data_IF_854230118872
#
_entry.id   IF_854230118872
#
_cell.length_a   1.000
_cell.length_b   1.000
_cell.length_c   1.000
_cell.angle_alpha   90.00
_cell.angle_beta   90.00
_cell.angle_gamma   90.00
#
_symmetry.space_group_name_H-M   'P 1'
#
loop_
_entity.id
_entity.type
_entity.pdbx_description
1 polymer ?
#
# COMPACT_ATOMS: atom_id res chain seq x y z
N UNK A 1 7.75 1.40 -7.92
CA UNK A 1 6.95 2.87 -9.31
C UNK A 1 6.14 3.86 -8.67
N UNK A 2 5.91 3.68 -7.61
CA UNK A 2 5.19 4.72 -6.02
C UNK A 2 6.43 4.72 -5.73
N UNK A 3 7.52 5.74 -5.55
CA UNK A 3 8.04 6.58 -3.89
C UNK A 3 7.31 6.61 -2.80
N UNK A 4 8.40 6.64 -1.89
CA UNK A 4 8.24 7.63 -0.85
C UNK A 4 8.42 8.36 -0.81
N UNK A 5 8.13 9.26 -1.71
CA UNK A 5 8.15 10.89 -1.62
C UNK A 5 7.29 11.82 -2.17
N UNK A 6 6.54 10.00 -3.17
CA UNK A 6 5.32 10.16 -4.23
C UNK A 6 4.15 10.09 -2.94
N UNK A 7 3.86 9.48 -2.14
CA UNK A 7 3.24 8.78 -0.61
C UNK A 7 3.58 9.92 0.35
N UNK A 8 4.50 10.70 0.61
CA UNK A 8 4.68 11.75 1.38
C UNK A 8 3.64 12.96 0.81
N UNK A 9 3.67 13.34 -0.50
CA UNK A 9 2.87 13.97 -1.21
C UNK A 9 1.83 14.08 -1.05
N UNK A 10 0.98 12.87 -0.47
CA UNK A 10 -0.69 12.58 -0.86
C UNK A 10 -1.23 13.21 0.31
N UNK A 11 -2.23 13.26 0.32
CA UNK A 11 -3.48 14.39 1.49
C UNK A 11 -3.22 12.82 2.84
N UNK A 12 -3.31 12.72 3.82
CA UNK A 12 -3.68 12.57 5.06
C UNK A 12 -5.11 11.87 4.41
N UNK A 13 -5.27 10.77 4.92
CA UNK A 13 -6.11 9.75 4.87
C UNK A 13 -6.78 9.26 3.37
N UNK A 14 -5.41 9.41 2.51
CA UNK A 14 -5.18 8.36 1.26
C UNK A 14 -4.89 6.85 1.31
N UNK A 15 -5.43 6.56 0.25
CA UNK A 15 -5.61 5.44 0.44
C UNK A 15 -4.28 4.41 -1.20
N UNK A 16 -3.45 3.27 -0.70
CA UNK A 16 -2.60 2.53 -2.05
C UNK A 16 -3.41 1.16 -1.63
N UNK A 17 -3.81 0.53 -2.71
CA UNK A 17 -4.03 -0.65 -2.87
C UNK A 17 -2.90 -1.29 -3.86
N UNK A 18 -1.84 -2.21 -3.40
CA UNK A 18 -0.91 -2.64 -3.84
C UNK A 18 -0.88 -4.00 -4.56
N UNK A 19 -1.73 -4.52 -5.44
CA UNK A 19 -1.89 -6.09 -5.90
C UNK A 19 -0.54 -6.44 -6.08
N UNK A 20 0.97 -5.68 -6.41
CA UNK A 20 2.07 -6.65 -6.63
C UNK A 20 2.82 -6.76 -5.32
N UNK A 21 2.02 -6.75 -3.93
CA UNK A 21 2.70 -7.30 -3.05
C UNK A 21 3.51 -8.26 -2.87
N UNK A 22 3.08 -9.28 -3.10
CA UNK A 22 4.23 -10.69 -2.67
C UNK A 22 5.63 -10.43 -3.93
N UNK A 23 5.43 -9.58 -4.85
CA UNK A 23 6.53 -9.67 -5.53
C UNK A 23 7.38 -8.40 -5.37
N UNK A 24 7.28 -8.01 -4.30
CA UNK A 24 8.02 -7.30 -3.82
C UNK A 24 7.38 -5.39 -4.33
N UNK A 25 6.27 -5.34 -4.01
CA UNK A 25 5.15 -4.18 -4.49
C UNK A 25 6.00 -3.50 -5.46
N UNK A 26 4.87 -2.47 -5.84
CA UNK A 26 4.86 -1.22 -6.40
C UNK A 26 5.27 0.21 -5.71
N UNK A 27 4.45 -0.40 -4.77
CA UNK A 27 4.63 0.99 -4.12
C UNK A 27 6.39 0.69 -2.79
N UNK A 28 7.43 1.58 -2.65
CA UNK A 28 8.45 1.45 -1.96
C UNK A 28 7.84 1.23 -0.15
N UNK A 29 6.84 1.52 0.05
CA UNK A 29 6.44 1.44 1.52
C UNK A 29 5.46 0.12 1.51
N UNK A 30 5.23 -0.49 0.32
CA UNK A 30 4.39 -1.83 0.50
C UNK A 30 4.72 -2.49 1.74
N UNK A 31 4.12 -3.18 2.89
CA UNK A 31 4.54 -3.91 3.46
C UNK A 31 3.64 -5.67 3.01
N UNK A 32 4.18 -6.96 2.85
CA UNK A 32 3.75 -7.86 2.06
C UNK A 32 2.78 -8.50 3.00
N UNK A 33 1.13 -8.31 2.90
CA UNK A 33 0.21 -9.08 3.92
C UNK A 33 0.06 -8.62 4.96
N UNK A 34 0.38 -6.98 4.89
CA UNK A 34 -0.28 -6.63 6.05
C UNK A 34 -0.72 -5.06 5.22
N UNK A 35 -1.39 -4.47 6.00
CA UNK A 35 -2.47 -2.70 5.92
C UNK A 35 -1.17 -1.95 6.92
N UNK A 36 -0.77 -1.18 6.48
CA UNK A 36 0.53 0.13 7.75
C UNK A 36 -0.30 1.65 6.41
N UNK A 37 0.03 2.37 8.14
CA UNK A 37 -0.26 3.53 8.05
C UNK A 37 1.12 4.43 7.75
N UNK A 38 0.95 5.30 7.08
CA UNK A 38 2.33 5.74 7.07
C UNK A 38 2.23 7.44 7.90
N UNK A 39 3.77 8.02 8.34
CA UNK A 39 3.30 9.09 9.06
C UNK A 39 2.60 10.19 8.36
N UNK A 40 2.45 10.55 7.34
CA UNK A 40 1.65 11.40 6.99
C UNK A 40 0.13 11.00 6.25
N UNK A 41 -0.22 9.54 7.31
CA UNK A 41 -1.81 9.36 7.61
C UNK A 41 -1.87 8.54 6.19
N UNK A 42 -1.34 7.99 5.26
CA UNK A 42 -1.44 7.30 4.07
C UNK A 42 -1.59 5.69 4.86
N UNK A 43 -2.95 5.25 3.79
CA UNK A 43 -2.93 4.14 3.99
C UNK A 43 -2.59 3.11 2.75
N UNK A 44 -1.62 2.03 3.11
CA UNK A 44 -1.41 0.56 2.53
C UNK A 44 -1.50 -0.36 2.38
N UNK A 45 -2.15 -0.86 1.48
CA UNK A 45 -2.65 -2.36 1.30
C UNK A 45 -1.82 -3.15 0.60
N UNK A 46 -1.03 -4.16 1.58
CA UNK A 46 -0.29 -4.61 0.73
C UNK A 46 -0.82 -6.33 0.48
N UNK A 47 -2.22 -6.78 0.72
CA UNK A 47 -2.55 -7.93 0.99
C UNK A 47 -2.21 -8.51 -0.56
N UNK A 48 -2.08 -10.06 -0.43
CA UNK A 48 -2.01 -10.52 -1.67
C UNK A 48 -3.41 -11.33 -1.92
N UNK A 49 -3.94 -12.02 -0.76
CA UNK A 49 -5.13 -12.76 -1.15
C UNK A 49 -6.43 -12.12 -1.10
N UNK A 50 -6.61 -10.52 -1.94
CA UNK A 50 -7.44 -9.78 -2.09
C UNK A 50 -8.85 -11.30 -2.69
N UNK A 51 -8.46 -11.43 -4.14
CA UNK A 51 -9.58 -12.21 -4.55
C UNK A 51 -10.00 -13.22 -3.26
N UNK A 52 -9.54 -13.81 -2.37
CA UNK A 52 -10.19 -14.48 -1.73
C UNK A 52 -11.23 -14.28 -0.43
N UNK A 53 -11.23 -12.33 -0.46
CA UNK A 53 -11.92 -11.78 0.29
C UNK A 53 -13.25 -10.96 -0.08
N UNK A 54 -13.12 -11.82 -1.42
CA UNK A 54 -14.20 -10.69 -1.98
C UNK A 54 -15.50 -12.60 -1.79
N UNK A 55 -16.52 -12.07 -0.95
CA UNK A 55 -17.46 -13.53 -1.34
C UNK A 55 -18.32 -13.10 -2.48
#
# INVERSE_FOLDING_TARGET
LITKDMVSSMKDGSVIVDLASEQGGNCELTVPHEVNVTDNGVTIIGYSDLPSRLP
#
